data_IF_571626634485
#
_entry.id   IF_571626634485
#
_cell.length_a   1.000
_cell.length_b   1.000
_cell.length_c   1.000
_cell.angle_alpha   90.00
_cell.angle_beta   90.00
_cell.angle_gamma   90.00
#
_symmetry.space_group_name_H-M   'P 1'
#
loop_
_entity.id
_entity.type
_entity.pdbx_description
1 polymer ?
#
# COMPACT_ATOMS: atom_id res chain seq x y z
N UNK A 1 -2.31 5.07 5.97
CA UNK A 1 -3.18 4.13 4.77
C UNK A 1 -4.58 5.04 5.99
N UNK A 2 -5.59 4.65 5.31
CA UNK A 2 -6.71 4.46 5.83
C UNK A 2 -7.50 3.27 4.52
N UNK A 3 -8.88 3.15 5.78
CA UNK A 3 -9.54 2.17 5.02
C UNK A 3 -10.08 2.61 3.65
N UNK A 4 -10.60 3.99 3.55
CA UNK A 4 -11.10 4.33 2.30
C UNK A 4 -9.75 4.55 1.32
N UNK A 5 -8.92 4.75 1.74
CA UNK A 5 -7.58 4.72 0.57
C UNK A 5 -7.27 3.37 -0.28
N UNK A 6 -7.53 2.56 0.94
CA UNK A 6 -7.39 0.88 0.55
C UNK A 6 -8.39 0.72 -0.28
N UNK A 7 -9.72 1.15 -0.04
CA UNK A 7 -10.41 0.69 -0.78
C UNK A 7 -10.93 1.40 -2.55
N UNK A 8 -10.32 2.90 -2.60
CA UNK A 8 -9.60 3.12 -3.61
C UNK A 8 -8.26 2.23 -4.35
N UNK A 9 -7.54 1.97 -3.83
CA UNK A 9 -6.80 1.60 -4.74
C UNK A 9 -6.95 -0.09 -5.18
N UNK A 10 -7.61 -0.63 -4.45
CA UNK A 10 -8.11 -1.79 -4.84
C UNK A 10 -8.79 -1.69 -6.14
N UNK A 11 -10.21 -0.66 -6.23
CA UNK A 11 -10.88 -0.82 -6.98
C UNK A 11 -10.30 -0.17 -8.71
N UNK A 12 -9.14 0.65 -8.73
CA UNK A 12 -8.32 0.63 -9.41
C UNK A 12 -7.70 -0.58 -10.34
N UNK A 13 -7.32 -1.43 -9.59
CA UNK A 13 -6.82 -2.29 -9.90
C UNK A 13 -7.56 -3.90 -10.13
N UNK A 14 -8.49 -3.80 -9.44
CA UNK A 14 -9.54 -5.37 -9.65
C UNK A 14 -9.97 -5.17 -11.08
N UNK A 15 -11.00 -6.51 -11.46
CA UNK A 15 -11.70 -6.71 -12.47
C UNK A 15 -12.88 -6.98 -11.94
N UNK A 16 -13.88 -5.28 -11.97
CA UNK A 16 -14.99 -5.45 -11.24
C UNK A 16 -16.20 -6.68 -11.59
N UNK A 17 -16.04 -7.23 -12.85
CA UNK A 17 -16.62 -8.39 -13.00
C UNK A 17 -16.11 -9.51 -12.70
N UNK A 18 -15.15 -9.57 -12.00
CA UNK A 18 -14.17 -10.60 -11.26
C UNK A 18 -13.84 -10.42 -9.42
N UNK A 19 -14.78 -9.40 -9.51
CA UNK A 19 -14.61 -8.89 -7.95
C UNK A 19 -15.02 -9.91 -6.75
N UNK A 20 -14.54 -10.71 -5.81
CA UNK A 20 -14.68 -11.57 -5.29
C UNK A 20 -15.74 -10.64 -3.41
N UNK A 21 -16.52 -11.78 -3.49
CA UNK A 21 -17.80 -11.62 -2.68
C UNK A 21 -17.43 -11.86 -1.26
N UNK A 22 -16.29 -12.30 -0.66
CA UNK A 22 -15.91 -12.80 0.54
C UNK A 22 -14.60 -11.82 0.78
N UNK A 23 -14.69 -10.61 0.78
CA UNK A 23 -13.72 -9.90 1.17
C UNK A 23 -13.41 -9.15 2.44
N UNK A 24 -12.72 -9.28 2.92
CA UNK A 24 -11.89 -8.64 4.42
C UNK A 24 -11.06 -7.38 4.58
N UNK A 25 -11.30 -7.03 5.58
CA UNK A 25 -10.42 -6.03 6.05
C UNK A 25 -9.30 -6.25 7.05
N UNK A 26 -8.04 -5.96 7.11
CA UNK A 26 -7.74 -6.07 8.48
C UNK A 26 -6.08 -5.08 8.66
N UNK A 27 -6.72 -4.74 9.97
CA UNK A 27 -6.16 -3.29 10.18
C UNK A 27 -4.58 -3.97 10.85
N UNK A 28 -3.30 -3.35 10.38
CA UNK A 28 -1.88 -3.77 10.91
C UNK A 28 -1.47 -2.38 11.69
N UNK A 29 -1.43 -2.48 13.19
CA UNK A 29 -0.86 -1.75 13.69
C UNK A 29 0.64 -1.52 13.64
N UNK A 30 1.21 -0.18 13.76
CA UNK A 30 3.07 -0.23 13.49
C UNK A 30 3.62 0.51 14.29
N UNK A 31 4.24 -0.05 15.59
CA UNK A 31 4.66 0.53 16.51
C UNK A 31 5.12 1.87 16.69
N UNK A 32 5.49 2.82 17.53
CA UNK A 32 6.48 4.24 17.31
C UNK A 32 7.59 4.15 16.97
N UNK A 33 7.97 2.71 17.97
CA UNK A 33 9.59 2.44 17.64
C UNK A 33 10.24 1.96 16.43
N UNK A 34 9.56 1.34 15.78
CA UNK A 34 9.52 0.79 14.65
C UNK A 34 9.86 1.80 13.10
N UNK A 35 10.90 2.05 12.93
CA UNK A 35 11.70 2.50 11.73
C UNK A 35 10.74 2.65 10.46
N UNK A 36 9.90 3.44 10.27
CA UNK A 36 9.72 3.84 8.71
C UNK A 36 10.55 4.84 7.55
N UNK A 37 10.47 4.04 6.59
CA UNK A 37 11.04 5.15 5.74
C UNK A 37 10.12 5.81 5.04
N UNK A 38 10.43 7.25 4.44
CA UNK A 38 9.40 7.55 3.81
C UNK A 38 10.10 8.05 1.90
N UNK A 39 8.86 8.08 0.55
CA UNK A 39 9.69 8.46 -0.12
C UNK A 39 9.04 9.95 -0.25
N UNK A 40 10.13 11.13 -0.35
CA UNK A 40 9.18 12.31 -0.81
C UNK A 40 8.84 12.25 -1.98
N UNK A 41 7.87 13.24 -2.16
CA UNK A 41 7.47 13.71 -4.10
C UNK A 41 8.49 13.76 -4.79
N UNK A 42 9.52 14.61 -4.38
CA UNK A 42 10.71 14.89 -5.07
C UNK A 42 11.62 13.75 -5.44
N UNK A 43 11.87 12.78 -5.04
CA UNK A 43 12.18 11.47 -5.26
C UNK A 43 12.10 10.82 -5.92
N UNK A 44 10.58 10.71 -6.73
CA UNK A 44 9.77 10.06 -7.51
C UNK A 44 10.36 10.79 -9.02
N UNK A 45 9.92 9.90 -10.00
CA UNK A 45 10.72 9.64 -11.21
C UNK A 45 9.27 10.93 -11.87
N UNK A 46 9.36 11.63 -12.62
CA UNK A 46 8.76 12.43 -13.46
C UNK A 46 7.43 11.50 -14.18
N UNK A 47 6.48 12.08 -13.85
CA UNK A 47 5.13 10.57 -14.02
C UNK A 47 4.79 9.93 -13.45
N UNK A 48 5.70 9.90 -12.46
CA UNK A 48 5.27 8.59 -11.62
C UNK A 48 3.86 8.20 -10.77
N UNK A 49 2.61 9.16 -11.31
CA UNK A 49 0.93 8.92 -11.20
C UNK A 49 0.55 8.19 -12.04
N UNK A 50 1.38 8.28 -13.24
CA UNK A 50 0.87 7.76 -14.77
C UNK A 50 0.87 6.15 -14.73
N UNK A 51 -0.03 4.96 -15.21
CA UNK A 51 -0.20 4.11 -15.22
C UNK A 51 0.96 3.64 -16.13
N UNK A 52 1.50 3.94 -17.22
CA UNK A 52 1.95 3.35 -18.48
C UNK A 52 3.31 3.10 -18.14
N UNK A 53 4.34 3.57 -17.42
CA UNK A 53 5.90 3.63 -16.87
C UNK A 53 5.85 3.00 -15.78
N UNK A 54 5.98 1.71 -14.82
CA UNK A 54 5.89 1.52 -13.86
C UNK A 54 7.14 0.97 -13.13
N UNK A 55 8.23 0.82 -14.53
CA UNK A 55 9.05 0.29 -14.25
C UNK A 55 10.26 1.09 -13.04
N UNK A 56 10.53 2.15 -13.23
CA UNK A 56 10.99 3.42 -11.98
C UNK A 56 10.50 3.31 -10.97
N UNK A 57 9.58 2.94 -10.68
CA UNK A 57 8.55 2.81 -9.28
C UNK A 57 9.20 1.75 -8.87
N UNK A 58 8.72 0.25 -9.54
CA UNK A 58 9.02 -1.18 -9.39
C UNK A 58 10.51 -0.98 -8.67
N UNK A 59 11.55 -0.54 -9.53
CA UNK A 59 13.19 -0.67 -9.35
C UNK A 59 13.33 0.09 -7.75
N UNK A 60 12.60 1.19 -7.58
CA UNK A 60 12.73 1.90 -5.97
C UNK A 60 12.41 0.96 -5.19
N UNK A 61 11.39 0.49 -5.09
CA UNK A 61 10.82 -0.73 -4.33
C UNK A 61 11.63 -1.90 -3.90
N UNK A 62 12.23 -2.25 -5.48
CA UNK A 62 12.89 -3.35 -5.35
C UNK A 62 14.33 -2.85 -4.73
N UNK A 63 14.49 -2.01 -4.64
CA UNK A 63 15.84 -1.56 -4.08
C UNK A 63 15.57 -1.58 -3.11
N UNK A 64 14.53 -0.69 -2.35
CA UNK A 64 14.35 -1.01 -0.53
C UNK A 64 14.33 -2.19 -0.09
N UNK A 65 13.61 -3.14 -0.44
CA UNK A 65 13.26 -4.03 -0.27
C UNK A 65 15.09 -5.46 0.15
N UNK A 66 15.91 -4.83 -0.96
CA UNK A 66 16.81 -5.28 -1.02
C UNK A 66 17.99 -5.15 0.01
N UNK A 67 17.88 -3.48 0.31
CA UNK A 67 18.78 -2.82 1.16
C UNK A 67 18.43 -3.19 2.91
N UNK A 68 17.15 -3.63 3.15
CA UNK A 68 17.32 -4.25 4.26
C UNK A 68 17.08 -3.06 5.79
N UNK A 69 16.70 -2.40 5.56
CA UNK A 69 16.72 -0.83 6.35
C UNK A 69 15.77 -0.53 6.86
N UNK A 70 14.43 -1.17 6.68
CA UNK A 70 13.74 -1.04 7.02
C UNK A 70 12.74 -2.06 6.83
N UNK A 71 11.46 -2.19 7.93
CA UNK A 71 10.33 -3.33 7.55
C UNK A 71 9.67 -2.15 6.84
N UNK A 72 9.30 -1.10 6.94
CA UNK A 72 8.11 -0.21 6.21
C UNK A 72 8.16 0.63 5.75
N UNK A 73 8.10 0.80 4.33
CA UNK A 73 8.50 2.21 3.68
C UNK A 73 6.88 2.90 3.47
N UNK A 74 7.33 4.44 3.42
CA UNK A 74 5.66 5.17 3.79
C UNK A 74 5.90 5.79 1.73
N UNK A 75 4.94 5.70 1.19
CA UNK A 75 5.12 6.41 -0.01
C UNK A 75 3.76 7.35 -0.60
N UNK A 76 3.72 8.41 -1.05
CA UNK A 76 2.84 8.92 -1.87
C UNK A 76 1.85 7.99 -2.56
N UNK A 77 0.45 8.24 -2.24
CA UNK A 77 -0.52 7.68 -3.45
C UNK A 77 -0.01 8.00 -4.66
N UNK A 78 -0.50 7.62 -5.62
CA UNK A 78 -0.63 8.26 -7.06
C UNK A 78 -2.32 8.60 -7.05
N UNK A 79 -3.37 7.81 -6.50
CA UNK A 79 -4.55 8.57 -6.82
C UNK A 79 -4.68 9.62 -5.36
N UNK A 80 -3.87 10.10 -4.81
CA UNK A 80 -4.75 10.84 -3.73
C UNK A 80 -2.89 11.15 -2.89
N UNK A 81 -2.37 11.75 -3.77
CA UNK A 81 -0.78 12.38 -3.75
C UNK A 81 -0.58 12.81 -2.28
N UNK A 82 -1.43 13.70 -1.27
CA UNK A 82 -1.36 14.06 0.28
C UNK A 82 -1.87 13.10 1.57
N UNK A 83 -1.68 11.64 0.69
CA UNK A 83 -1.88 10.68 1.51
C UNK A 83 -1.60 9.54 1.04
N UNK A 84 -1.10 8.56 2.27
CA UNK A 84 0.60 7.94 1.52
C UNK A 84 -0.46 6.42 2.04
N UNK A 85 0.63 5.31 1.14
CA UNK A 85 0.32 3.80 0.69
C UNK A 85 1.19 3.27 1.80
N UNK A 86 1.14 2.22 2.56
CA UNK A 86 2.45 1.64 3.75
C UNK A 86 3.07 0.13 2.34
N UNK A 87 4.23 0.00 2.61
CA UNK A 87 4.90 -0.87 1.89
C UNK A 87 5.42 -1.44 3.10
N UNK A 88 5.02 -3.09 3.56
CA UNK A 88 5.69 -3.46 4.14
C UNK A 88 6.60 -5.02 3.65
N UNK A 89 7.56 -5.35 4.38
CA UNK A 89 8.75 -6.08 3.75
C UNK A 89 8.67 -7.48 4.60
N UNK A 90 7.93 -8.64 4.56
CA UNK A 90 8.02 -9.71 5.52
C UNK A 90 9.28 -10.14 5.31
N UNK A 91 10.26 -10.01 4.60
CA UNK A 91 11.45 -10.63 4.76
C UNK A 91 12.53 -9.75 5.96
N UNK A 92 11.92 -8.48 6.43
CA UNK A 92 12.93 -7.63 7.52
C UNK A 92 12.49 -8.32 8.88
N UNK A 93 13.36 -8.38 9.94
CA UNK A 93 12.90 -9.22 11.33
C UNK A 93 12.40 -8.33 12.17
N UNK A 94 11.83 -6.85 11.52
CA UNK A 94 10.92 -5.90 12.36
C UNK A 94 9.36 -6.38 12.09
N UNK A 95 9.45 -6.89 10.81
CA UNK A 95 7.96 -7.59 10.50
C UNK A 95 7.70 -7.85 11.26
N UNK A 96 8.06 -9.05 12.12
CA UNK A 96 7.29 -9.14 13.01
C UNK A 96 6.51 -8.49 14.28
N UNK A 97 7.17 -7.18 14.32
CA UNK A 97 6.44 -6.36 15.57
C UNK A 97 5.32 -5.75 15.15
N UNK A 98 4.90 -5.75 14.05
CA UNK A 98 3.78 -4.92 13.61
C UNK A 98 2.66 -5.91 13.99
N UNK A 99 1.63 -5.35 14.34
CA UNK A 99 0.42 -5.96 15.17
C UNK A 99 -0.50 -6.14 14.08
N UNK A 100 -1.12 -7.27 13.76
CA UNK A 100 -2.65 -7.68 13.32
C UNK A 100 -3.56 -7.65 13.91
N UNK A 101 -4.61 -6.94 13.65
CA UNK A 101 -6.11 -7.00 13.91
C UNK A 101 -6.82 -8.54 13.15
N UNK A 102 -7.96 -8.69 13.82
CA UNK A 102 -8.34 -9.90 13.09
C UNK A 102 -9.16 -9.41 11.74
N UNK A 103 -9.29 -10.36 10.94
CA UNK A 103 -10.16 -10.30 9.76
C UNK A 103 -11.42 -9.40 9.98
N UNK A 104 -11.60 -8.88 8.81
CA UNK A 104 -13.48 -8.23 9.36
C UNK A 104 -14.04 -8.30 7.87
N UNK A 105 -15.26 -8.78 7.94
CA UNK A 105 -15.90 -9.08 6.43
C UNK A 105 -15.77 -7.25 5.88
N UNK A 106 -15.47 -7.44 4.89
CA UNK A 106 -16.23 -6.23 4.40
C UNK A 106 -16.83 -6.28 2.75
N UNK A 107 -17.53 -5.80 2.55
CA UNK A 107 -18.52 -5.22 1.32
C UNK A 107 -18.07 -3.85 0.54
N UNK A 108 -18.02 -4.00 -0.73
CA UNK A 108 -18.04 -2.75 -1.66
C UNK A 108 -19.65 -2.64 -2.02
N UNK A 109 -19.79 -1.22 -1.66
CA UNK A 109 -20.84 -0.83 -1.97
C UNK A 109 -21.04 -1.45 -3.73
N UNK A 110 -22.24 -1.76 -3.51
CA UNK A 110 -23.08 -1.92 -5.43
C UNK A 110 -22.46 -0.72 -6.63
N UNK A 111 -22.82 0.47 -5.66
CA UNK A 111 -22.40 1.56 -6.99
C UNK A 111 -21.69 1.61 -7.32
N UNK A 112 -19.92 0.91 -6.68
CA UNK A 112 -18.88 0.80 -7.33
C UNK A 112 -18.60 0.27 -8.39
N UNK A 113 -19.68 -0.88 -8.65
CA UNK A 113 -19.43 -2.15 -9.20
C UNK A 113 -20.51 -1.82 -10.42
N UNK A 114 -20.48 -0.65 -10.93
CA UNK A 114 -21.63 -0.38 -11.84
C UNK A 114 -21.13 0.06 -12.89
#
# INVERSE_FOLDING_TARGET
>A
ASLSLAVLEYLVHVDRDLSPSDLVSIAAAIPNSLLVETVEIGQLPKGWQAPSDQEPLQRLGSEWVRAQTSAVLRVPSALIPVEFNYLLNPAHSDFRRIVWADPVPFSLDPRFLQ
#
